data_IF_352576014684
#
_entry.id   IF_352576014684
#
_cell.length_a   1.000
_cell.length_b   1.000
_cell.length_c   1.000
_cell.angle_alpha   90.00
_cell.angle_beta   90.00
_cell.angle_gamma   90.00
#
_symmetry.space_group_name_H-M   'P 1'
#
loop_
_entity.id
_entity.type
_entity.pdbx_description
1 polymer ?
#
# COMPACT_ATOMS: atom_id res chain seq x y z
N UNK A 1 -25.23 -35.92 -11.09
CA UNK A 1 -23.64 -36.15 -10.74
C UNK A 1 -23.36 -35.96 -9.07
N UNK A 2 -23.02 -34.55 -8.60
CA UNK A 2 -22.77 -34.04 -7.29
C UNK A 2 -23.78 -34.76 -6.58
N UNK A 3 -25.13 -34.35 -6.86
CA UNK A 3 -26.03 -34.95 -5.79
C UNK A 3 -26.47 -36.40 -5.54
N UNK A 4 -26.28 -36.85 -6.65
CA UNK A 4 -26.37 -38.64 -7.23
C UNK A 4 -24.97 -38.79 -6.44
N UNK A 5 -23.85 -38.61 -6.58
CA UNK A 5 -22.71 -39.08 -5.72
C UNK A 5 -23.03 -38.94 -4.06
N UNK A 6 -23.51 -38.09 -3.66
CA UNK A 6 -23.47 -37.84 -2.36
C UNK A 6 -24.68 -38.40 -1.19
N UNK A 7 -25.77 -38.46 -2.31
CA UNK A 7 -27.44 -38.24 -1.84
C UNK A 7 -28.13 -36.68 -0.76
N UNK A 8 -27.46 -35.94 -1.06
CA UNK A 8 -27.51 -34.71 -0.56
C UNK A 8 -28.52 -33.64 -1.41
N UNK A 9 -29.30 -32.89 -0.78
CA UNK A 9 -29.97 -31.56 -1.74
C UNK A 9 -28.90 -30.54 -2.00
N UNK A 10 -28.67 -30.12 -2.77
CA UNK A 10 -27.46 -28.83 -3.34
C UNK A 10 -28.47 -27.55 -4.04
N UNK A 11 -29.44 -27.85 -4.19
CA UNK A 11 -30.63 -26.84 -4.77
C UNK A 11 -30.15 -25.40 -3.93
N UNK A 12 -30.46 -25.44 -2.63
CA UNK A 12 -30.23 -24.29 -1.59
C UNK A 12 -28.93 -23.81 -1.87
N UNK A 13 -28.04 -24.77 -2.35
CA UNK A 13 -26.32 -24.04 -2.31
C UNK A 13 -26.38 -23.52 -3.86
N UNK A 14 -26.84 -23.76 -5.02
CA UNK A 14 -26.99 -23.67 -6.34
C UNK A 14 -28.28 -22.21 -6.07
N UNK A 15 -29.28 -22.59 -5.88
CA UNK A 15 -30.14 -21.29 -5.67
C UNK A 15 -29.39 -19.71 -5.13
N UNK A 16 -28.82 -20.07 -3.83
CA UNK A 16 -28.00 -18.85 -3.14
C UNK A 16 -26.81 -18.27 -3.57
N UNK A 17 -25.86 -19.25 -4.13
CA UNK A 17 -24.63 -18.66 -4.63
C UNK A 17 -24.37 -18.34 -6.27
N UNK A 18 -25.46 -19.12 -7.17
CA UNK A 18 -25.12 -18.78 -8.63
C UNK A 18 -26.00 -18.53 -8.89
N UNK A 19 -27.51 -18.61 -8.86
CA UNK A 19 -28.58 -18.38 -9.51
C UNK A 19 -28.68 -16.75 -8.81
N UNK A 20 -28.67 -16.65 -7.29
CA UNK A 20 -28.70 -15.48 -7.00
C UNK A 20 -28.04 -13.85 -7.07
N UNK A 21 -28.47 -12.78 -6.29
CA UNK A 21 -27.48 -11.87 -6.20
C UNK A 21 -26.79 -11.43 -4.71
N UNK A 22 -26.32 -10.48 -4.64
CA UNK A 22 -25.68 -10.46 -3.32
C UNK A 22 -24.75 -10.84 -2.83
N UNK A 23 -24.29 -10.78 -1.10
CA UNK A 23 -23.11 -11.78 -0.75
C UNK A 23 -23.80 -11.21 0.82
N UNK A 24 -23.24 -12.39 1.76
CA UNK A 24 -23.52 -12.58 3.46
C UNK A 24 -22.73 -11.35 4.00
N UNK A 25 -23.67 -10.49 5.01
CA UNK A 25 -22.94 -9.46 6.06
C UNK A 25 -22.99 -10.00 6.86
N UNK A 26 -21.74 -10.34 7.82
CA UNK A 26 -22.14 -10.77 9.24
C UNK A 26 -21.69 -9.78 9.99
N UNK A 27 -22.39 -9.61 11.34
CA UNK A 27 -21.85 -9.02 12.73
C UNK A 27 -22.01 -10.30 13.65
N UNK A 28 -20.93 -10.58 13.87
CA UNK A 28 -20.41 -11.51 14.96
C UNK A 28 -19.91 -10.86 15.97
N UNK A 29 -20.33 -11.90 17.26
CA UNK A 29 -20.19 -11.01 18.67
C UNK A 29 -19.84 -12.16 19.80
N UNK A 30 -18.77 -12.32 20.89
CA UNK A 30 -18.68 -13.06 21.47
C UNK A 30 -18.76 -12.79 22.99
N UNK A 31 -19.06 -14.00 23.48
CA UNK A 31 -19.00 -13.91 25.08
C UNK A 31 -19.07 -15.21 26.05
N UNK A 32 -19.03 -14.51 27.26
CA UNK A 32 -18.36 -16.01 28.45
C UNK A 32 -19.02 -15.70 29.48
N UNK A 33 -20.36 -16.64 29.65
CA UNK A 33 -20.80 -16.59 31.03
C UNK A 33 -20.20 -17.46 31.82
N UNK A 34 -19.40 -17.15 33.40
CA UNK A 34 -19.00 -17.96 33.83
C UNK A 34 -19.62 -18.82 34.88
N UNK A 35 -21.03 -18.19 35.38
CA UNK A 35 -21.98 -19.21 36.12
C UNK A 35 -22.25 -20.62 35.43
N UNK A 36 -22.93 -20.38 34.37
CA UNK A 36 -23.20 -21.45 33.19
C UNK A 36 -22.33 -22.06 32.74
N UNK A 37 -20.96 -21.68 32.49
CA UNK A 37 -19.62 -22.24 31.59
C UNK A 37 -19.83 -22.50 30.36
N UNK A 38 -20.56 -21.50 29.64
CA UNK A 38 -21.15 -21.41 28.35
C UNK A 38 -20.06 -20.53 27.75
N UNK A 39 -19.79 -20.54 26.68
CA UNK A 39 -19.26 -19.51 25.33
C UNK A 39 -20.09 -19.39 24.62
N UNK A 40 -20.57 -18.02 24.02
CA UNK A 40 -21.45 -17.31 23.33
C UNK A 40 -21.13 -17.47 21.84
N UNK A 41 -21.29 -17.66 20.98
CA UNK A 41 -21.36 -17.11 19.50
C UNK A 41 -22.43 -16.22 19.26
N UNK A 42 -22.57 -14.70 18.74
CA UNK A 42 -23.70 -14.61 18.01
C UNK A 42 -23.43 -13.95 16.73
N UNK A 43 -24.05 -14.47 15.60
CA UNK A 43 -24.04 -14.41 14.65
C UNK A 43 -25.59 -13.79 13.83
N UNK A 44 -25.27 -12.60 13.10
CA UNK A 44 -26.41 -11.38 12.77
C UNK A 44 -26.04 -11.38 11.33
N UNK A 45 -26.77 -12.02 11.06
CA UNK A 45 -26.67 -11.09 9.02
C UNK A 45 -27.62 -10.24 9.15
N UNK A 46 -26.90 -9.02 8.54
CA UNK A 46 -27.48 -7.34 8.33
C UNK A 46 -27.22 -6.96 6.94
N UNK A 47 -27.42 -8.30 5.84
CA UNK A 47 -27.80 -7.81 4.62
C UNK A 47 -29.31 -7.25 4.34
N UNK A 48 -29.75 -7.08 3.72
CA UNK A 48 -31.49 -6.72 3.72
C UNK A 48 -32.54 -8.38 2.85
N UNK A 49 -31.91 -8.40 2.01
CA UNK A 49 -33.21 -8.81 0.94
C UNK A 49 -32.88 -10.28 1.23
N UNK A 50 -31.91 -11.05 1.63
CA UNK A 50 -32.03 -12.75 1.91
C UNK A 50 -31.26 -13.09 3.06
N UNK A 51 -31.57 -13.93 3.84
CA UNK A 51 -30.60 -14.61 4.58
C UNK A 51 -30.10 -15.93 3.91
N UNK A 52 -28.77 -16.11 4.33
CA UNK A 52 -27.79 -17.22 3.60
C UNK A 52 -28.22 -18.22 4.73
N UNK A 53 -28.12 -19.27 3.74
CA UNK A 53 -27.48 -20.71 5.19
C UNK A 53 -25.84 -21.23 4.40
N UNK A 54 -25.46 -20.93 5.72
CA UNK A 54 -23.42 -21.12 5.86
C UNK A 54 -23.21 -22.18 6.41
N UNK A 55 -22.69 -23.23 6.09
CA UNK A 55 -22.33 -24.19 6.87
C UNK A 55 -21.00 -23.74 7.29
N UNK A 56 -20.56 -23.75 8.65
CA UNK A 56 -19.01 -23.50 8.57
C UNK A 56 -18.87 -24.03 10.11
N UNK A 57 -17.71 -23.81 10.91
CA UNK A 57 -17.05 -23.78 12.00
C UNK A 57 -16.94 -22.92 13.10
N UNK A 58 -17.04 -23.19 14.30
CA UNK A 58 -16.47 -22.33 15.46
C UNK A 58 -15.25 -23.22 15.87
N UNK A 59 -13.82 -22.55 16.00
CA UNK A 59 -13.18 -23.06 16.83
C UNK A 59 -12.88 -23.02 17.90
N UNK A 60 -13.26 -23.44 19.43
CA UNK A 60 -12.52 -22.53 20.77
C UNK A 60 -11.13 -23.12 20.87
N UNK A 61 -10.70 -21.66 21.51
CA UNK A 61 -9.06 -22.25 21.73
C UNK A 61 -8.92 -21.89 23.08
N UNK A 62 -7.90 -23.11 24.39
CA UNK A 62 -7.99 -22.79 25.22
C UNK A 62 -5.74 -23.29 25.22
N UNK A 63 -5.32 -21.96 25.20
CA UNK A 63 -4.13 -21.75 24.91
C UNK A 63 -3.72 -22.05 23.17
N UNK A 64 -2.96 -23.66 23.34
CA UNK A 64 -2.79 -24.00 21.67
C UNK A 64 -3.62 -25.20 21.04
N UNK A 65 -4.62 -25.54 22.35
CA UNK A 65 -5.72 -26.71 22.54
C UNK A 65 -6.67 -26.42 21.61
N UNK A 66 -6.98 -26.95 20.81
CA UNK A 66 -8.52 -26.46 19.88
C UNK A 66 -9.00 -27.51 19.86
N UNK A 67 -10.84 -26.87 20.06
CA UNK A 67 -12.07 -27.88 19.75
C UNK A 67 -12.71 -27.22 18.63
N UNK A 68 -13.24 -27.97 18.17
CA UNK A 68 -14.00 -27.85 16.62
C UNK A 68 -15.56 -28.08 16.79
N UNK A 69 -16.30 -27.09 16.45
CA UNK A 69 -18.09 -27.18 16.30
C UNK A 69 -18.02 -26.78 15.44
N UNK A 70 -18.54 -27.89 14.68
CA UNK A 70 -20.04 -27.47 12.98
C UNK A 70 -21.07 -26.83 13.09
N UNK A 71 -21.23 -25.66 12.67
CA UNK A 71 -22.57 -25.47 13.01
C UNK A 71 -22.89 -24.45 11.86
N UNK A 72 -24.23 -24.52 11.38
CA UNK A 72 -25.21 -24.03 10.25
C UNK A 72 -25.78 -22.19 10.64
N UNK A 73 -24.91 -21.38 10.21
CA UNK A 73 -26.03 -20.21 10.13
C UNK A 73 -27.51 -20.10 9.32
N UNK A 74 -28.64 -20.24 9.29
CA UNK A 74 -29.53 -20.05 8.46
C UNK A 74 -30.54 -19.44 8.95
N UNK A 75 -30.73 -18.42 9.93
CA UNK A 75 -31.56 -17.63 10.63
C UNK A 75 -30.78 -15.72 10.43
N UNK A 76 -31.77 -15.03 10.82
CA UNK A 76 -31.18 -13.71 10.65
C UNK A 76 -30.51 -13.32 11.76
N UNK A 77 -30.54 -14.08 13.02
CA UNK A 77 -29.61 -14.35 14.29
C UNK A 77 -29.65 -15.65 14.71
N UNK A 78 -28.51 -15.97 14.37
CA UNK A 78 -28.03 -17.13 15.15
C UNK A 78 -27.65 -17.06 16.70
N UNK A 79 -27.56 -17.75 17.84
CA UNK A 79 -26.55 -17.90 18.70
C UNK A 79 -26.30 -19.40 19.35
N UNK A 80 -24.98 -19.64 18.94
CA UNK A 80 -23.98 -20.81 19.39
C UNK A 80 -23.76 -21.03 21.14
N UNK A 81 -24.27 -22.08 21.86
CA UNK A 81 -23.70 -22.05 22.92
C UNK A 81 -22.73 -23.34 23.06
N UNK A 82 -21.29 -23.21 23.14
CA UNK A 82 -20.27 -24.23 23.66
C UNK A 82 -20.51 -23.96 25.31
N UNK A 83 -19.96 -25.24 25.84
CA UNK A 83 -19.72 -25.85 26.78
C UNK A 83 -18.11 -25.52 26.67
N UNK A 84 -18.04 -24.52 28.17
CA UNK A 84 -16.78 -24.12 28.14
C UNK A 84 -16.66 -23.84 29.97
N UNK A 85 -15.68 -25.02 30.30
CA UNK A 85 -15.20 -24.74 31.93
C UNK A 85 -14.75 -23.28 32.54
N UNK A 86 -14.15 -23.03 31.90
CA UNK A 86 -13.52 -21.79 31.85
C UNK A 86 -13.29 -21.06 30.30
N UNK A 87 -13.17 -19.51 30.86
CA UNK A 87 -13.04 -18.54 29.74
C UNK A 87 -11.85 -19.07 28.39
N UNK A 88 -12.48 -19.24 27.37
CA UNK A 88 -11.48 -19.43 26.19
C UNK A 88 -10.64 -18.08 26.28
N UNK A 89 -9.46 -18.68 25.59
CA UNK A 89 -8.57 -17.71 25.30
C UNK A 89 -8.97 -16.81 23.53
N UNK A 90 -9.20 -17.97 22.87
CA UNK A 90 -10.06 -17.08 21.78
C UNK A 90 -11.41 -18.14 21.30
N UNK A 91 -12.57 -17.54 20.57
CA UNK A 91 -13.38 -18.12 19.52
C UNK A 91 -13.03 -18.06 18.58
N UNK A 92 -13.01 -18.62 17.35
CA UNK A 92 -12.70 -18.12 16.19
C UNK A 92 -14.05 -18.55 14.97
N UNK A 93 -15.02 -17.75 15.01
CA UNK A 93 -15.83 -18.24 13.97
C UNK A 93 -15.43 -18.24 12.26
N UNK A 94 -15.61 -19.58 11.17
CA UNK A 94 -15.40 -19.47 10.31
C UNK A 94 -13.67 -20.16 10.54
N UNK A 95 -13.19 -21.04 11.12
CA UNK A 95 -11.97 -21.21 11.33
C UNK A 95 -11.32 -21.80 10.35
N UNK A 96 -11.88 -21.90 9.39
CA UNK A 96 -11.06 -22.57 7.91
C UNK A 96 -10.48 -21.63 7.19
N UNK A 97 -11.22 -19.80 7.38
CA UNK A 97 -11.22 -18.85 6.44
C UNK A 97 -11.91 -18.79 5.32
N UNK A 98 -13.06 -19.98 5.23
CA UNK A 98 -13.47 -20.32 3.88
C UNK A 98 -14.82 -19.66 3.27
N UNK A 99 -15.67 -18.59 4.25
CA UNK A 99 -16.74 -18.21 3.62
C UNK A 99 -16.78 -16.91 3.59
N UNK A 100 -17.16 -16.97 2.12
CA UNK A 100 -17.36 -15.70 1.05
C UNK A 100 -18.07 -14.69 1.85
N UNK A 101 -17.66 -13.71 2.86
CA UNK A 101 -18.61 -13.07 3.42
C UNK A 101 -18.08 -11.55 3.64
N UNK A 102 -18.56 -10.35 3.67
CA UNK A 102 -18.45 -9.49 4.81
C UNK A 102 -18.48 -9.46 5.82
N UNK A 103 -17.38 -9.42 7.13
CA UNK A 103 -17.70 -9.73 8.46
C UNK A 103 -17.01 -8.25 9.40
N UNK A 104 -17.61 -8.33 10.20
CA UNK A 104 -17.33 -7.36 11.21
C UNK A 104 -17.26 -8.25 12.50
N UNK A 105 -15.87 -8.64 12.80
CA UNK A 105 -15.57 -9.50 13.79
C UNK A 105 -15.30 -8.63 15.16
N UNK A 106 -16.22 -9.14 15.78
CA UNK A 106 -15.75 -8.27 17.18
C UNK A 106 -15.00 -8.61 18.46
N UNK A 107 -13.95 -9.34 17.83
CA UNK A 107 -12.35 -9.44 18.55
C UNK A 107 -12.10 -8.62 19.49
N UNK A 108 -11.76 -8.31 20.48
CA UNK A 108 -10.68 -8.13 21.27
C UNK A 108 -9.68 -7.92 20.96
N UNK A 109 -8.23 -6.85 20.97
CA UNK A 109 -6.85 -7.31 20.39
C UNK A 109 -6.33 -8.21 21.15
N UNK A 110 -6.47 -8.76 22.07
CA UNK A 110 -5.86 -9.80 22.72
C UNK A 110 -6.45 -11.48 22.05
N UNK A 111 -7.40 -11.42 22.10
CA UNK A 111 -8.07 -12.68 21.06
C UNK A 111 -7.53 -12.55 19.78
N UNK A 112 -7.12 -11.40 18.97
CA UNK A 112 -6.86 -10.60 17.60
C UNK A 112 -5.31 -12.00 17.71
N UNK A 113 -4.63 -11.27 18.43
CA UNK A 113 -3.14 -11.95 19.32
C UNK A 113 -3.12 -12.73 19.14
N UNK A 114 -4.05 -13.76 19.55
CA UNK A 114 -4.38 -15.03 20.13
C UNK A 114 -4.34 -16.05 19.02
N UNK A 115 -5.03 -14.84 17.73
CA UNK A 115 -5.29 -16.09 16.63
C UNK A 115 -4.02 -15.60 15.68
N UNK A 116 -3.27 -14.75 15.85
CA UNK A 116 -2.13 -15.13 14.97
C UNK A 116 -1.21 -16.00 15.88
N UNK A 117 -1.37 -16.46 16.62
CA UNK A 117 0.13 -17.25 17.37
C UNK A 117 -0.67 -18.66 17.01
N UNK A 118 -1.42 -18.54 16.81
CA UNK A 118 -2.36 -20.35 17.17
C UNK A 118 -2.93 -21.08 15.96
N UNK A 119 -3.42 -19.99 15.22
CA UNK A 119 -4.68 -20.63 14.04
C UNK A 119 -4.20 -21.24 12.98
N UNK A 120 -2.50 -20.58 12.45
CA UNK A 120 -2.34 -20.67 11.19
C UNK A 120 -2.27 -20.10 10.05
N UNK A 121 -3.41 -19.36 10.03
CA UNK A 121 -3.69 -18.70 8.78
C UNK A 121 -3.14 -17.17 8.49
N UNK A 122 -3.30 -17.31 7.03
CA UNK A 122 -2.91 -15.86 6.71
C UNK A 122 -3.55 -14.80 6.85
N UNK A 123 -4.82 -14.93 6.66
CA UNK A 123 -5.92 -13.93 7.10
C UNK A 123 -5.73 -13.35 8.25
N UNK A 124 -5.51 -14.43 9.64
CA UNK A 124 -5.85 -14.37 11.01
C UNK A 124 -4.55 -13.16 11.71
N UNK A 125 -3.74 -13.42 10.65
CA UNK A 125 -2.26 -12.65 10.84
C UNK A 125 -2.13 -11.56 10.44
N UNK A 126 -2.93 -11.47 10.13
CA UNK A 126 -3.26 -9.66 8.92
C UNK A 126 -3.95 -9.16 9.87
N UNK A 127 -5.29 -9.55 9.74
CA UNK A 127 -6.61 -9.47 11.13
C UNK A 127 -5.47 -8.27 12.30
N UNK A 128 -4.76 -9.53 12.76
CA UNK A 128 -4.42 -9.32 14.02
C UNK A 128 -3.46 -7.71 13.54
N UNK A 129 -2.75 -8.11 12.95
CA UNK A 129 -1.56 -6.27 12.47
C UNK A 129 -2.82 -5.32 12.15
N UNK A 130 -4.03 -5.68 11.73
CA UNK A 130 -4.63 -4.44 11.81
C UNK A 130 -5.45 -4.28 12.64
N UNK A 131 -5.91 -5.15 14.12
CA UNK A 131 -6.35 -5.07 14.88
C UNK A 131 -5.41 -4.05 15.86
N UNK A 132 -3.99 -4.64 15.73
CA UNK A 132 -2.92 -3.62 16.49
C UNK A 132 -2.71 -2.05 15.91
N UNK A 133 -2.53 -1.98 14.35
CA UNK A 133 -2.49 -0.87 14.05
C UNK A 133 -3.95 0.26 14.33
N UNK A 134 -5.20 -0.54 14.67
CA UNK A 134 -5.73 0.82 15.31
C UNK A 134 -5.97 0.88 16.89
N UNK A 135 -5.12 -0.15 17.56
CA UNK A 135 -4.61 0.13 19.03
C UNK A 135 -2.56 0.22 19.03
N UNK A 136 -2.43 1.40 18.62
CA UNK A 136 -0.86 1.72 18.56
C UNK A 136 -0.48 2.41 20.16
N UNK A 137 -2.01 2.76 20.68
CA UNK A 137 -1.71 3.55 21.76
C UNK A 137 -1.60 2.54 22.96
N UNK A 138 -1.82 1.22 22.85
CA UNK A 138 -1.34 0.51 23.83
C UNK A 138 0.03 -0.26 23.56
N UNK A 139 0.72 -0.01 24.69
CA UNK A 139 2.31 -1.11 24.77
C UNK A 139 1.98 -2.24 24.09
N UNK A 140 1.47 -2.92 24.50
CA UNK A 140 1.03 -4.63 23.94
C UNK A 140 0.87 -4.51 22.65
N UNK A 141 0.20 -3.57 21.60
CA UNK A 141 -0.12 -3.68 20.41
C UNK A 141 1.27 -3.65 19.72
N UNK A 142 2.33 -2.36 19.79
CA UNK A 142 3.31 -2.13 19.27
C UNK A 142 4.74 -2.99 19.69
N UNK A 143 4.54 -3.86 20.97
CA UNK A 143 5.23 -5.09 21.48
C UNK A 143 4.98 -6.02 20.58
N UNK A 144 3.84 -6.94 20.19
CA UNK A 144 3.22 -7.54 19.19
C UNK A 144 3.54 -7.68 17.85
N UNK A 145 3.37 -6.18 16.87
CA UNK A 145 3.90 -5.81 15.89
C UNK A 145 5.54 -5.75 15.82
N UNK A 146 6.45 -5.80 16.85
CA UNK A 146 7.85 -5.33 16.68
C UNK A 146 8.68 -6.82 16.65
N UNK A 147 7.98 -7.64 18.02
CA UNK A 147 8.07 -8.45 18.09
C UNK A 147 7.88 -10.03 17.72
N UNK A 148 6.63 -9.74 16.50
CA UNK A 148 6.37 -10.86 16.63
C UNK A 148 5.89 -10.51 15.04
N UNK A 149 5.52 -9.61 14.49
CA UNK A 149 4.41 -9.22 12.85
C UNK A 149 6.03 -8.97 11.88
N UNK A 150 6.66 -8.20 12.47
CA UNK A 150 8.08 -8.25 11.82
C UNK A 150 9.22 -9.07 11.33
N UNK A 151 9.28 -10.36 12.46
CA UNK A 151 9.69 -11.38 12.52
C UNK A 151 8.90 -12.19 11.87
N UNK A 152 7.64 -12.32 11.28
CA UNK A 152 6.94 -13.35 10.65
C UNK A 152 7.29 -13.90 9.47
N UNK A 153 7.34 -16.04 8.96
CA UNK A 153 7.59 -16.17 8.22
C UNK A 153 7.78 -15.66 7.10
N UNK A 154 6.45 -14.86 6.97
CA UNK A 154 5.83 -14.95 5.58
C UNK A 154 6.08 -13.43 4.98
N UNK A 155 6.78 -13.02 4.73
CA UNK A 155 6.87 -11.66 3.90
C UNK A 155 5.76 -10.61 3.76
N UNK A 156 4.85 -10.95 3.40
CA UNK A 156 3.09 -10.37 3.42
C UNK A 156 3.12 -10.04 4.59
N UNK A 157 3.67 -10.80 5.40
CA UNK A 157 3.02 -10.23 7.17
C UNK A 157 3.87 -9.41 7.75
N UNK A 158 5.54 -9.40 7.32
CA UNK A 158 6.42 -8.47 7.76
C UNK A 158 6.01 -7.08 6.64
N UNK A 159 5.73 -6.82 5.41
CA UNK A 159 5.31 -5.90 4.86
C UNK A 159 4.56 -5.40 5.93
N UNK A 160 3.26 -6.13 5.77
CA UNK A 160 1.59 -5.52 6.88
C UNK A 160 1.87 -4.76 7.95
N UNK A 161 3.46 -5.43 8.56
CA UNK A 161 4.13 -5.10 9.87
C UNK A 161 4.63 -3.97 9.68
N UNK A 162 5.26 -3.87 8.84
CA UNK A 162 6.09 -2.44 9.13
C UNK A 162 5.25 -1.29 8.32
N UNK A 163 4.04 -1.46 7.98
CA UNK A 163 2.88 -0.74 7.54
C UNK A 163 1.88 -0.42 8.96
N UNK A 164 2.12 -1.39 9.70
CA UNK A 164 0.79 -0.99 10.90
C UNK A 164 2.07 -0.38 11.84
N UNK A 165 3.49 0.07 11.76
CA UNK A 165 4.26 1.29 12.56
C UNK A 165 3.01 2.42 12.21
N UNK A 166 2.24 2.37 11.29
CA UNK A 166 1.81 3.61 11.22
C UNK A 166 2.91 5.07 10.47
N UNK A 167 2.21 6.24 10.26
CA UNK A 167 2.73 7.30 10.61
C UNK A 167 3.84 7.80 11.60
N UNK A 168 3.53 6.91 13.03
CA UNK A 168 4.65 7.85 14.23
C UNK A 168 5.81 7.23 14.00
N UNK A 169 6.88 8.25 14.32
CA UNK A 169 8.04 7.69 14.62
C UNK A 169 8.72 6.26 14.94
N UNK A 170 8.52 5.25 14.95
CA UNK A 170 9.23 3.88 15.34
C UNK A 170 9.90 3.83 16.79
N UNK A 171 9.97 3.25 17.63
CA UNK A 171 10.67 3.61 18.69
C UNK A 171 12.11 2.58 18.67
N UNK A 172 12.95 2.90 19.42
CA UNK A 172 14.56 2.30 19.12
C UNK A 172 14.25 0.77 18.79
N UNK A 173 13.48 0.14 19.70
CA UNK A 173 12.96 -1.60 19.41
C UNK A 173 12.28 -2.19 18.05
N UNK A 174 11.62 -0.76 17.60
CA UNK A 174 10.92 -1.10 15.97
C UNK A 174 12.32 -0.49 15.30
N UNK A 175 13.02 0.73 15.13
CA UNK A 175 14.13 0.75 14.33
C UNK A 175 15.02 -0.37 14.42
N UNK A 176 16.08 -1.05 15.74
CA UNK A 176 17.15 -2.08 15.69
C UNK A 176 15.90 -3.63 14.43
N UNK A 177 14.63 -3.46 14.74
CA UNK A 177 14.26 -4.99 13.76
C UNK A 177 14.48 -4.14 12.20
N UNK A 178 13.58 -3.19 12.31
CA UNK A 178 13.47 -2.35 10.63
C UNK A 178 15.09 -2.41 10.07
N UNK A 179 16.19 -2.05 10.56
CA UNK A 179 17.84 -1.92 10.10
C UNK A 179 17.79 -3.29 9.66
N UNK A 180 17.74 -4.16 10.42
CA UNK A 180 18.10 -6.14 10.18
C UNK A 180 17.38 -6.46 9.17
N UNK A 181 15.54 -5.82 9.02
CA UNK A 181 15.68 -6.32 7.67
C UNK A 181 15.64 -5.40 6.82
N UNK A 182 15.66 -3.90 6.47
CA UNK A 182 16.45 -3.75 5.33
C UNK A 182 17.88 -4.10 5.05
N UNK A 183 18.73 -4.72 5.87
CA UNK A 183 20.20 -5.14 5.59
C UNK A 183 19.72 -6.74 5.10
N UNK A 184 19.06 -7.39 5.46
CA UNK A 184 19.03 -8.64 5.64
C UNK A 184 18.13 -9.77 4.86
N UNK A 185 17.07 -8.76 4.87
CA UNK A 185 15.44 -9.95 4.97
C UNK A 185 15.52 -9.98 3.19
N UNK A 186 15.63 -11.46 2.89
CA UNK A 186 15.19 -12.71 1.47
C UNK A 186 14.88 -12.16 0.95
N UNK A 187 13.45 -11.01 1.14
CA UNK A 187 12.43 -10.47 -0.32
C UNK A 187 12.94 -8.80 0.11
N UNK A 188 13.09 -8.98 -1.19
CA UNK A 188 13.64 -7.36 -1.95
C UNK A 188 12.93 -5.88 -1.54
N UNK A 189 11.74 -6.35 -1.56
CA UNK A 189 10.37 -5.85 -1.22
C UNK A 189 10.47 -5.72 -0.07
N UNK A 190 10.39 -6.44 1.01
CA UNK A 190 10.82 -5.96 2.52
C UNK A 190 11.97 -5.06 2.73
N UNK A 191 13.17 -5.18 2.00
CA UNK A 191 14.13 -4.29 2.32
C UNK A 191 13.95 -2.95 1.77
N UNK A 192 13.64 -2.97 0.93
CA UNK A 192 13.04 -1.56 0.51
C UNK A 192 11.94 -0.97 1.39
N UNK A 193 10.53 -1.58 1.77
CA UNK A 193 9.63 -1.15 2.38
C UNK A 193 10.05 -0.55 4.10
N UNK A 194 11.38 -1.85 4.75
CA UNK A 194 12.23 -1.10 5.77
C UNK A 194 13.21 0.40 5.85
N UNK A 195 13.60 0.31 4.71
CA UNK A 195 14.28 1.42 4.37
C UNK A 195 12.95 2.59 4.15
N UNK A 196 12.29 2.28 3.10
CA UNK A 196 11.33 3.63 3.29
C UNK A 196 10.94 3.96 5.16
N UNK A 197 10.84 2.88 5.86
CA UNK A 197 10.34 3.40 6.89
C UNK A 197 11.42 3.98 8.20
N UNK A 198 12.81 3.59 7.84
CA UNK A 198 13.64 4.06 8.50
C UNK A 198 14.11 5.54 7.87
N UNK A 199 13.84 5.80 6.48
CA UNK A 199 14.20 7.27 5.78
C UNK A 199 13.25 8.28 6.39
N UNK A 200 12.18 7.94 7.28
CA UNK A 200 11.35 8.83 7.91
C UNK A 200 11.91 9.47 9.20
N UNK A 201 12.81 8.78 9.37
CA UNK A 201 13.55 9.23 11.02
C UNK A 201 14.34 10.39 10.36
N UNK A 202 14.84 10.76 9.05
CA UNK A 202 15.40 11.41 8.18
C UNK A 202 17.10 11.88 9.13
N UNK A 203 17.48 10.56 9.75
CA UNK A 203 18.85 10.22 10.66
C UNK A 203 20.03 10.16 9.83
N UNK A 204 20.82 11.26 9.85
CA UNK A 204 21.96 11.06 8.78
C UNK A 204 22.92 10.41 9.51
N UNK A 205 22.69 9.43 9.92
CA UNK A 205 23.57 8.51 10.19
C UNK A 205 23.21 7.01 9.35
N UNK A 206 22.16 7.14 8.63
CA UNK A 206 21.84 6.21 7.82
C UNK A 206 22.05 6.35 5.86
N UNK A 207 22.77 7.48 5.72
CA UNK A 207 23.52 7.70 5.00
C UNK A 207 24.32 6.39 4.01
N UNK A 208 25.05 6.02 4.74
CA UNK A 208 26.32 4.89 4.33
C UNK A 208 25.08 3.56 3.91
N UNK A 209 23.99 3.42 4.63
CA UNK A 209 23.26 2.43 4.94
C UNK A 209 22.39 2.43 3.13
N UNK A 210 21.98 3.97 3.37
CA UNK A 210 21.17 4.21 1.81
C UNK A 210 22.11 4.05 0.45
N UNK A 211 22.91 5.23 0.66
CA UNK A 211 23.83 4.68 -0.34
C UNK A 211 24.35 3.32 -0.78
N UNK A 212 24.46 2.02 -0.04
CA UNK A 212 24.89 0.87 -0.39
C UNK A 212 23.85 -0.05 -0.52
N UNK A 213 22.45 0.47 -0.32
CA UNK A 213 21.19 -0.01 -0.76
C UNK A 213 20.62 1.07 -2.37
N UNK A 214 20.91 1.94 -2.73
CA UNK A 214 21.31 3.05 -3.57
C UNK A 214 21.92 1.71 -5.31
N UNK A 215 22.59 1.31 -4.61
CA UNK A 215 23.44 0.03 -5.06
C UNK A 215 23.03 -1.34 -5.36
N UNK A 216 21.78 -1.42 -4.85
CA UNK A 216 21.23 -2.87 -4.78
C UNK A 216 21.03 -3.72 -6.19
N UNK A 217 21.45 -4.42 -6.83
CA UNK A 217 20.69 -5.65 -7.86
C UNK A 217 19.55 -5.04 -8.13
N UNK A 218 18.58 -5.14 -6.82
CA UNK A 218 17.11 -5.03 -7.09
C UNK A 218 16.65 -3.71 -7.15
N UNK A 219 16.11 -3.29 -8.39
CA UNK A 219 15.65 -1.73 -8.44
C UNK A 219 15.19 -1.51 -7.41
N UNK A 220 14.07 -2.40 -6.93
CA UNK A 220 13.24 -1.74 -5.25
C UNK A 220 13.83 -1.49 -4.43
N UNK A 221 14.95 -2.12 -4.11
CA UNK A 221 16.05 -1.66 -3.14
C UNK A 221 16.71 -0.23 -3.49
N UNK A 222 16.96 -0.35 -4.79
CA UNK A 222 18.07 0.41 -5.23
C UNK A 222 17.12 2.09 -5.25
N UNK A 223 16.02 1.96 -5.63
CA UNK A 223 14.99 3.28 -6.17
C UNK A 223 14.49 3.67 -4.44
N UNK A 224 14.44 2.63 -3.31
CA UNK A 224 13.81 2.82 -2.33
C UNK A 224 15.36 3.80 -1.20
N UNK A 225 16.81 2.92 -1.89
CA UNK A 225 18.08 3.82 -1.08
C UNK A 225 18.37 5.11 -1.52
N UNK A 226 18.15 5.35 -2.84
CA UNK A 226 18.41 6.02 -3.53
C UNK A 226 17.09 7.65 -3.02
N UNK A 227 16.18 7.41 -2.87
CA UNK A 227 14.69 8.10 -2.59
C UNK A 227 15.46 8.40 -0.83
N UNK A 228 15.95 7.73 -0.16
CA UNK A 228 16.15 7.57 1.30
C UNK A 228 17.50 8.55 1.60
N UNK A 229 18.74 8.42 0.27
CA UNK A 229 19.26 9.64 0.62
C UNK A 229 19.28 10.89 -0.06
N UNK A 230 18.35 11.24 -0.67
CA UNK A 230 18.18 12.35 -0.68
C UNK A 230 17.55 13.26 0.09
N UNK A 231 16.61 12.69 1.26
CA UNK A 231 16.70 13.12 2.55
C UNK A 231 17.98 13.46 3.78
N UNK A 232 18.55 12.80 3.32
CA UNK A 232 19.68 12.87 4.88
C UNK A 232 21.12 13.42 3.82
N UNK A 233 21.32 13.01 2.27
CA UNK A 233 22.48 13.50 2.28
C UNK A 233 22.28 13.49 0.54
N UNK A 234 21.62 14.87 0.17
CA UNK A 234 20.93 14.99 -1.24
C UNK A 234 22.15 15.22 -2.28
N UNK A 235 23.86 15.62 -2.21
CA UNK A 235 24.85 15.67 -3.05
C UNK A 235 24.93 14.47 -3.47
N UNK A 236 25.55 13.55 -2.48
CA UNK A 236 25.66 12.14 -3.04
C UNK A 236 24.42 11.22 -3.74
N UNK A 237 23.29 11.71 -3.16
CA UNK A 237 21.83 11.00 -3.95
C UNK A 237 21.66 11.46 -5.53
N UNK A 238 22.34 13.09 -6.11
CA UNK A 238 22.22 13.32 -6.71
C UNK A 238 23.38 12.90 -7.93
N UNK A 239 24.71 12.51 -7.50
CA UNK A 239 25.58 12.01 -8.03
C UNK A 239 25.56 10.67 -8.55
N UNK A 240 24.57 10.25 -7.41
CA UNK A 240 24.75 8.34 -7.40
C UNK A 240 23.52 8.54 -8.63
N UNK A 241 22.52 9.39 -8.90
CA UNK A 241 21.47 8.95 -9.26
C UNK A 241 22.14 9.84 -11.28
N UNK A 242 22.77 10.83 -11.15
CA UNK A 242 23.38 10.44 -12.55
C UNK A 242 24.17 9.34 -12.80
N UNK A 243 25.18 8.86 -12.04
CA UNK A 243 25.67 7.60 -12.41
C UNK A 243 24.78 6.18 -12.77
N UNK A 244 24.00 6.34 -12.10
CA UNK A 244 22.90 5.17 -12.36
C UNK A 244 21.99 5.39 -13.14
N UNK A 245 21.34 6.37 -13.51
CA UNK A 245 21.04 6.49 -14.92
C UNK A 245 21.95 6.47 -16.21
N UNK A 246 22.71 6.07 -16.10
CA UNK A 246 24.13 5.49 -17.62
C UNK A 246 24.05 4.21 -17.80
N UNK A 247 23.00 3.19 -17.09
CA UNK A 247 22.52 1.92 -17.20
C UNK A 247 21.02 1.83 -17.50
N UNK A 248 20.48 0.84 -17.42
CA UNK A 248 19.06 0.65 -17.49
C UNK A 248 18.31 0.61 -16.43
N UNK A 249 17.60 1.55 -16.17
CA UNK A 249 16.64 1.01 -14.33
C UNK A 249 15.36 0.88 -15.25
N UNK A 250 14.94 -0.13 -14.14
CA UNK A 250 12.99 -0.08 -14.44
C UNK A 250 12.38 0.45 -12.81
N UNK A 251 11.46 0.38 -13.16
CA UNK A 251 10.22 0.77 -11.65
C UNK A 251 10.92 1.64 -10.80
N UNK A 252 10.58 1.32 -9.92
CA UNK A 252 11.07 2.11 -8.39
C UNK A 252 12.29 2.86 -8.54
N UNK A 253 13.53 2.59 -9.12
CA UNK A 253 14.50 3.05 -9.51
C UNK A 253 14.62 4.29 -10.72
N UNK A 254 14.15 3.62 -11.77
CA UNK A 254 14.05 4.81 -12.87
C UNK A 254 13.00 6.03 -12.25
N UNK A 255 11.94 5.62 -11.22
CA UNK A 255 11.08 6.71 -10.94
C UNK A 255 11.87 7.79 -10.33
N UNK A 256 12.56 6.94 -9.23
CA UNK A 256 13.90 7.59 -8.34
C UNK A 256 14.92 8.71 -9.16
N UNK A 257 15.63 8.07 -10.15
CA UNK A 257 16.84 8.79 -10.80
C UNK A 257 15.49 10.34 -11.29
N UNK A 258 14.83 9.97 -11.60
CA UNK A 258 13.60 11.03 -12.93
C UNK A 258 13.66 12.13 -11.32
N UNK A 259 13.42 11.40 -10.47
CA UNK A 259 12.25 12.76 -9.45
C UNK A 259 13.38 13.19 -8.98
N UNK A 260 15.08 12.98 -8.83
CA UNK A 260 16.24 13.21 -8.47
C UNK A 260 16.76 14.17 -9.47
N UNK A 261 16.44 14.04 -10.73
CA UNK A 261 17.09 14.87 -11.88
C UNK A 261 16.34 15.85 -11.63
N UNK A 262 15.26 15.65 -12.14
CA UNK A 262 13.84 16.80 -11.87
C UNK A 262 14.21 18.13 -10.52
N UNK A 263 14.53 17.39 -9.35
CA UNK A 263 14.65 18.30 -7.97
C UNK A 263 16.48 18.75 -8.45
N UNK A 264 16.71 18.14 -8.55
CA UNK A 264 18.36 18.62 -8.96
C UNK A 264 19.11 19.90 -10.32
N UNK A 265 17.85 19.80 -11.41
CA UNK A 265 17.46 20.58 -12.77
C UNK A 265 18.96 19.71 -13.65
N UNK A 266 18.95 18.41 -13.55
CA UNK A 266 20.38 17.49 -13.86
C UNK A 266 19.61 17.50 -15.75
N UNK A 267 20.35 18.22 -16.32
CA UNK A 267 20.04 18.51 -17.95
C UNK A 267 20.78 17.15 -18.50
N UNK A 268 21.47 16.05 -18.11
CA UNK A 268 21.95 15.21 -18.65
C UNK A 268 20.89 14.01 -18.81
N UNK A 269 19.64 14.29 -17.60
CA UNK A 269 18.39 13.67 -17.77
C UNK A 269 17.39 13.38 -18.94
N UNK A 270 17.63 15.00 -19.84
CA UNK A 270 16.72 15.56 -20.21
C UNK A 270 15.88 14.63 -21.49
N UNK A 271 16.55 14.05 -22.06
CA UNK A 271 16.27 13.13 -23.59
C UNK A 271 15.88 11.84 -22.91
N UNK A 272 15.90 11.26 -21.49
CA UNK A 272 15.51 10.23 -21.35
C UNK A 272 13.63 11.21 -20.23
N UNK A 273 13.69 12.11 -19.80
CA UNK A 273 12.85 12.63 -18.92
C UNK A 273 11.83 12.80 -20.03
N UNK A 274 12.29 13.96 -21.06
CA UNK A 274 11.16 13.94 -22.18
C UNK A 274 10.45 13.00 -23.29
N UNK A 275 11.26 11.89 -23.62
CA UNK A 275 10.96 10.95 -24.20
C UNK A 275 9.86 10.09 -23.03
N UNK A 276 10.34 9.89 -21.99
CA UNK A 276 9.31 9.22 -21.28
C UNK A 276 8.08 10.23 -20.71
N UNK A 277 8.03 11.33 -20.78
CA UNK A 277 6.83 12.76 -20.89
C UNK A 277 5.76 11.90 -22.55
N UNK A 278 6.55 12.06 -23.37
CA UNK A 278 6.38 11.80 -25.04
C UNK A 278 5.94 10.98 -25.18
N UNK A 279 6.20 9.76 -24.62
CA UNK A 279 5.76 8.71 -24.67
C UNK A 279 4.49 8.22 -23.62
N UNK A 280 4.04 8.87 -23.44
CA UNK A 280 2.75 8.70 -22.51
C UNK A 280 1.21 8.65 -22.97
N UNK A 281 0.52 8.37 -23.20
CA UNK A 281 -0.44 8.38 -24.24
C UNK A 281 -1.49 9.45 -23.30
N UNK A 282 -2.48 10.03 -23.98
CA UNK A 282 -3.51 10.65 -23.29
C UNK A 282 -4.29 10.09 -22.44
N UNK A 283 -3.75 10.47 -21.49
CA UNK A 283 -4.17 10.19 -19.42
C UNK A 283 -4.55 11.54 -18.61
N UNK A 284 -4.87 10.63 -17.83
CA UNK A 284 -5.06 11.67 -16.37
C UNK A 284 -3.55 11.86 -15.75
N UNK A 285 -2.54 10.53 -15.99
CA UNK A 285 -1.26 10.44 -15.46
C UNK A 285 -0.39 11.86 -16.04
N UNK A 286 -0.50 12.04 -17.40
CA UNK A 286 0.33 12.54 -18.43
C UNK A 286 -0.46 14.41 -17.65
N UNK A 287 -1.44 14.28 -17.76
CA UNK A 287 -1.80 15.51 -17.10
C UNK A 287 -1.32 16.12 -16.21
N UNK A 288 -1.62 15.19 -15.10
CA UNK A 288 -0.93 15.65 -13.44
C UNK A 288 0.79 15.55 -13.98
N UNK A 289 1.45 14.85 -14.54
CA UNK A 289 3.19 15.07 -14.88
C UNK A 289 3.37 15.94 -15.86
N UNK A 290 2.30 16.82 -16.10
CA UNK A 290 2.91 17.99 -17.00
C UNK A 290 3.66 19.08 -16.03
N UNK A 291 2.68 19.22 -15.10
CA UNK A 291 3.88 20.47 -13.82
C UNK A 291 4.83 20.35 -13.62
N UNK A 292 5.23 18.98 -13.19
CA UNK A 292 6.40 18.12 -13.05
C UNK A 292 7.33 18.11 -13.95
N UNK A 293 7.43 17.94 -15.30
CA UNK A 293 8.04 18.28 -16.31
C UNK A 293 8.40 19.94 -16.83
N UNK A 294 7.29 20.60 -16.38
CA UNK A 294 7.48 21.85 -16.56
C UNK A 294 8.68 22.45 -15.29
N UNK A 295 8.80 21.87 -14.21
CA UNK A 295 9.37 22.64 -13.28
C UNK A 295 10.41 21.92 -13.44
N UNK A 296 11.02 20.72 -14.67
CA UNK A 296 12.38 20.50 -14.69
C UNK A 296 12.33 21.53 -15.48
N UNK A 297 12.06 21.59 -16.75
CA UNK A 297 12.03 22.52 -17.76
C UNK A 297 12.52 24.01 -17.48
N UNK A 298 11.76 24.20 -16.82
CA UNK A 298 12.03 25.44 -15.65
C UNK A 298 13.61 25.88 -15.41
N UNK A 299 14.35 24.22 -15.18
CA UNK A 299 15.82 24.26 -14.68
C UNK A 299 16.46 24.28 -16.13
N UNK A 300 16.49 24.19 -17.10
CA UNK A 300 17.18 23.40 -18.15
C UNK A 300 17.50 24.56 -18.69
N UNK A 301 18.85 25.24 -18.67
CA UNK A 301 19.67 26.30 -19.16
C UNK A 301 19.31 26.17 -20.70
N UNK A 302 19.84 25.05 -21.21
CA UNK A 302 20.09 24.84 -23.06
C UNK A 302 18.43 24.84 -23.78
N UNK A 303 18.84 25.47 -24.93
CA UNK A 303 18.44 25.98 -25.48
C UNK A 303 17.06 25.51 -26.23
N UNK A 304 17.72 24.58 -26.79
CA UNK A 304 17.71 23.48 -27.64
C UNK A 304 16.65 22.52 -27.35
N UNK A 305 16.87 21.37 -25.71
CA UNK A 305 16.67 20.84 -24.92
C UNK A 305 15.14 21.94 -23.97
N UNK A 306 15.29 23.27 -23.87
CA UNK A 306 14.08 23.76 -22.99
C UNK A 306 13.06 23.87 -24.18
N UNK A 307 13.48 24.60 -25.64
CA UNK A 307 12.12 24.44 -26.88
C UNK A 307 11.70 23.36 -26.71
N UNK A 308 12.15 22.11 -27.07
CA UNK A 308 11.80 20.91 -27.51
C UNK A 308 10.81 20.70 -26.04
N UNK A 309 11.18 21.09 -25.26
CA UNK A 309 10.69 20.38 -23.70
C UNK A 309 9.15 21.30 -23.81
N UNK A 310 9.09 22.34 -23.96
CA UNK A 310 8.08 23.31 -24.38
C UNK A 310 6.79 22.84 -25.46
N UNK A 311 7.62 22.51 -26.68
CA UNK A 311 6.75 21.76 -27.40
C UNK A 311 6.14 20.66 -27.31
N UNK A 312 6.76 19.65 -26.68
CA UNK A 312 6.03 18.44 -25.91
C UNK A 312 4.89 19.24 -25.06
N UNK A 313 5.18 19.79 -24.49
CA UNK A 313 3.55 20.29 -23.47
C UNK A 313 2.61 20.96 -24.41
N UNK A 314 3.13 21.54 -24.87
CA UNK A 314 2.17 22.49 -26.11
C UNK A 314 1.41 21.73 -26.84
N UNK A 315 2.60 20.68 -27.53
CA UNK A 315 1.94 19.66 -28.96
C UNK A 315 0.46 18.82 -27.67
N UNK A 316 1.21 18.31 -26.62
CA UNK A 316 -0.08 17.76 -25.63
C UNK A 316 -1.38 18.60 -25.19
N UNK A 317 -1.11 20.10 -25.31
CA UNK A 317 -2.45 20.59 -24.70
C UNK A 317 -3.50 20.47 -26.15
N UNK A 318 -2.50 21.14 -27.00
CA UNK A 318 -3.19 21.10 -28.64
C UNK A 318 -3.45 19.47 -29.08
N UNK A 319 -3.31 18.68 -28.73
CA UNK A 319 -3.95 17.12 -29.09
C UNK A 319 -5.35 16.86 -27.72
N UNK A 320 -5.59 18.04 -27.27
CA UNK A 320 -6.41 17.30 -26.04
C UNK A 320 -7.91 17.86 -26.95
N UNK A 321 -8.74 17.01 -27.20
CA UNK A 321 -10.41 17.20 -27.81
C UNK A 321 -11.03 18.59 -27.51
N UNK A 322 -11.35 19.45 -28.57
CA UNK A 322 -11.82 20.45 -28.49
C UNK A 322 -12.77 20.74 -27.39
N UNK A 323 -13.70 20.16 -27.14
CA UNK A 323 -14.97 20.07 -25.88
C UNK A 323 -14.37 20.00 -24.34
N UNK A 324 -12.95 19.53 -24.32
CA UNK A 324 -12.89 19.80 -23.05
C UNK A 324 -11.73 20.81 -22.73
N UNK A 325 -11.35 21.30 -23.96
CA UNK A 325 -10.04 22.59 -23.67
C UNK A 325 -10.73 23.62 -22.49
N UNK A 326 -11.91 23.91 -22.77
CA UNK A 326 -12.37 24.76 -21.79
C UNK A 326 -12.07 24.59 -20.05
N UNK A 327 -11.94 23.46 -20.11
CA UNK A 327 -12.10 23.19 -18.80
C UNK A 327 -10.23 22.91 -18.69
N UNK A 328 -9.18 22.71 -19.34
CA UNK A 328 -7.77 22.22 -19.57
C UNK A 328 -7.28 23.42 -19.93
N UNK A 329 -7.53 24.28 -20.55
CA UNK A 329 -6.53 25.42 -21.21
C UNK A 329 -5.81 26.23 -19.65
N UNK A 330 -6.92 26.71 -18.92
CA UNK A 330 -6.29 27.55 -17.75
C UNK A 330 -5.12 26.69 -16.44
N UNK A 331 -5.43 25.44 -16.95
CA UNK A 331 -3.91 24.36 -16.52
C UNK A 331 -2.93 25.03 -17.13
N UNK A 332 -2.85 24.74 -18.32
CA UNK A 332 -1.69 24.83 -19.18
C UNK A 332 -1.06 26.10 -19.12
N UNK A 333 -2.05 26.78 -19.40
CA UNK A 333 -1.72 28.26 -19.59
C UNK A 333 -1.10 28.79 -18.36
N UNK A 334 -1.40 28.23 -16.75
CA UNK A 334 -0.47 28.39 -15.74
C UNK A 334 0.47 27.75 -15.90
N UNK A 335 1.11 26.93 -16.30
CA UNK A 335 2.28 26.17 -16.10
C UNK A 335 3.24 27.31 -16.76
N UNK A 336 2.83 27.09 -18.31
CA UNK A 336 3.54 28.16 -19.51
C UNK A 336 3.60 29.30 -18.91
N UNK A 337 2.85 30.05 -17.99
CA UNK A 337 3.17 31.37 -17.88
C UNK A 337 4.55 31.39 -16.41
N UNK A 338 4.21 29.98 -15.41
CA UNK A 338 5.31 29.66 -14.72
C UNK A 338 6.45 29.54 -14.59
N UNK A 339 6.57 29.06 -16.39
CA UNK A 339 7.91 28.74 -16.93
C UNK A 339 8.44 30.64 -17.79
N UNK A 340 7.49 31.23 -17.94
CA UNK A 340 7.85 32.51 -18.79
C UNK A 340 8.44 33.15 -17.67
N UNK A 341 8.18 33.08 -16.21
CA UNK A 341 8.31 34.00 -14.97
C UNK A 341 9.93 33.22 -14.84
N UNK A 342 9.72 32.53 -14.20
CA UNK A 342 11.12 31.17 -14.10
C UNK A 342 12.05 31.41 -15.07
N UNK A 343 11.96 31.72 -16.33
CA UNK A 343 13.29 32.08 -17.69
C UNK A 343 13.33 33.51 -17.10
N UNK A 344 12.53 34.58 -17.00
CA UNK A 344 12.59 35.99 -16.89
C UNK A 344 13.49 36.58 -15.84
N UNK A 345 13.23 35.79 -15.18
CA UNK A 345 14.14 35.90 -13.59
C UNK A 345 15.37 35.10 -13.33
N UNK A 346 15.56 34.23 -14.55
CA UNK A 346 17.03 33.94 -14.68
C UNK A 346 17.82 34.32 -15.58
N UNK A 347 16.92 35.71 -16.47
CA UNK A 347 17.49 36.44 -17.36
C UNK A 347 17.73 35.79 -18.92
N UNK A 348 17.08 34.66 -18.78
CA UNK A 348 16.67 34.04 -20.04
C UNK A 348 15.38 34.48 -20.90
N UNK A 349 15.56 35.93 -21.72
CA UNK A 349 14.24 36.48 -22.13
C UNK A 349 13.63 35.59 -23.51
N UNK A 350 14.77 35.72 -24.12
CA UNK A 350 14.25 34.67 -25.53
C UNK A 350 13.93 33.37 -25.43
N UNK A 351 13.64 32.64 -24.40
CA UNK A 351 13.29 31.52 -23.92
C UNK A 351 12.10 31.60 -23.61
N UNK A 352 11.68 33.24 -22.92
CA UNK A 352 10.59 33.53 -22.19
C UNK A 352 9.58 33.52 -23.55
N UNK A 353 9.64 34.79 -24.27
CA UNK A 353 9.64 35.36 -25.63
C UNK A 353 9.02 33.97 -26.57
N UNK A 354 9.82 32.67 -26.25
CA UNK A 354 9.61 31.53 -27.40
C UNK A 354 7.96 30.78 -26.83
N UNK A 355 7.91 30.88 -25.66
CA UNK A 355 6.73 30.24 -24.59
C UNK A 355 5.27 31.30 -25.17
N UNK A 356 5.91 32.34 -24.96
CA UNK A 356 4.89 33.70 -25.64
C UNK A 356 4.32 33.46 -27.01
N UNK A 357 5.41 33.05 -27.52
CA UNK A 357 5.21 32.96 -29.41
C UNK A 357 4.36 31.29 -29.40
N UNK A 358 4.80 30.26 -28.69
CA UNK A 358 3.96 29.18 -29.27
C UNK A 358 2.25 29.46 -27.95
N UNK A 359 2.25 30.83 -27.12
CA UNK A 359 0.58 30.91 -26.60
C UNK A 359 -0.01 31.33 -27.05
N UNK A 360 0.36 31.95 -28.50
CA UNK A 360 -0.19 33.55 -29.29
C UNK A 360 0.03 34.69 -28.65
N UNK A 361 0.90 35.46 -27.93
CA UNK A 361 0.84 36.44 -27.13
C UNK A 361 2.04 37.20 -27.28
#
# INVERSE_FOLDING_TARGET
AFEETTGKDLNWFFNQWYFSNGHPKLDIKYSYNAESKQALVVVKQTQANKIYTLPTSIDVYYGNKRERHQVWVDSKEDTFYINANTKPDLIQFDGDRVLLAERKDNKSLQEHLHAFRNTGKYLDRREALDAAAKNLSKPEALAFIVNEGLKDQFFRIRLRAITSLGMGKPDASAVAVLEKLALQDPQRIVRAQAIDALAKLKNPAYADMFKKAAQDSSYSVAGAGLVALMDVDSATAVTLAKQLGKAPAKGRLASAITDISIKSGDESAFESIAAGYENMGMSQEKFQQTASFAQFLGKVNDAAKFKKGVDLIVGFKESIPESFRAQTNAYFNNILNGLINAKKAAGANDLADYIKSKMGQ
#
